data_IF_735092270141
#
_entry.id   IF_735092270141
#
_cell.length_a   1.000
_cell.length_b   1.000
_cell.length_c   1.000
_cell.angle_alpha   90.00
_cell.angle_beta   90.00
_cell.angle_gamma   90.00
#
_symmetry.space_group_name_H-M   'P 1'
#
loop_
_entity.id
_entity.type
_entity.pdbx_description
1 polymer ?
#
# COMPACT_ATOMS: atom_id res chain seq x y z
N UNK A 1 -7.18 72.66 55.31
CA UNK A 1 -7.47 72.76 53.57
C UNK A 1 -5.91 72.45 52.94
N UNK A 2 -5.83 71.67 52.48
CA UNK A 2 -4.73 71.22 51.42
C UNK A 2 -5.50 70.39 50.26
N UNK A 3 -5.30 69.82 48.67
CA UNK A 3 -5.71 69.47 47.80
C UNK A 3 -5.06 68.15 47.44
N UNK A 4 -5.77 66.92 47.43
CA UNK A 4 -5.17 65.43 47.03
C UNK A 4 -4.83 65.51 45.58
N UNK A 5 -3.51 65.83 44.90
CA UNK A 5 -3.18 65.52 43.57
C UNK A 5 -3.75 64.21 42.83
N UNK A 6 -4.37 63.74 41.94
CA UNK A 6 -5.20 62.77 41.51
C UNK A 6 -3.81 62.43 40.12
N UNK A 7 -2.82 61.52 40.00
CA UNK A 7 -2.33 60.59 38.89
C UNK A 7 -3.51 60.34 38.14
N UNK A 8 -3.40 60.81 36.49
CA UNK A 8 -3.77 60.51 35.16
C UNK A 8 -2.29 59.71 34.72
N UNK A 9 -2.80 58.07 34.84
CA UNK A 9 -2.05 57.03 34.06
C UNK A 9 -2.13 57.34 32.43
N UNK A 10 -1.65 57.77 31.44
CA UNK A 10 -1.89 57.71 30.18
C UNK A 10 -1.13 56.36 29.84
N UNK A 11 -2.18 56.25 29.00
CA UNK A 11 -1.35 54.58 28.60
C UNK A 11 -0.76 54.92 27.46
N UNK A 12 0.85 55.25 27.18
CA UNK A 12 1.38 55.47 25.91
C UNK A 12 0.81 54.89 24.51
N UNK A 13 0.34 55.72 23.53
CA UNK A 13 -0.42 54.99 22.81
C UNK A 13 0.73 54.37 21.30
N UNK A 14 0.72 52.89 20.90
CA UNK A 14 2.10 52.36 20.30
C UNK A 14 2.63 53.62 19.35
N UNK A 15 3.98 52.96 19.40
CA UNK A 15 4.73 54.19 18.92
C UNK A 15 4.74 53.60 17.15
N UNK A 16 4.43 54.58 16.00
CA UNK A 16 4.53 54.76 14.54
C UNK A 16 4.99 53.49 13.96
N UNK A 17 6.47 52.95 14.91
CA UNK A 17 6.88 51.33 14.02
C UNK A 17 6.20 50.58 14.75
N UNK A 18 5.52 50.43 15.72
CA UNK A 18 4.93 49.16 16.60
C UNK A 18 3.73 49.24 15.66
N UNK A 19 2.99 50.34 15.11
CA UNK A 19 1.90 50.08 14.35
C UNK A 19 1.71 49.87 12.53
N UNK A 20 3.40 49.82 12.14
CA UNK A 20 3.75 49.47 11.18
C UNK A 20 3.94 48.00 11.22
N UNK A 21 4.22 47.79 12.38
CA UNK A 21 4.80 46.25 12.21
C UNK A 21 3.68 45.21 12.43
N UNK A 22 2.53 46.13 13.24
CA UNK A 22 1.39 45.41 13.58
C UNK A 22 0.51 44.83 12.04
N UNK A 23 0.77 46.64 11.91
CA UNK A 23 -0.20 46.41 9.95
C UNK A 23 0.86 45.63 9.11
N UNK A 24 2.05 45.13 9.32
CA UNK A 24 2.41 44.92 8.12
C UNK A 24 2.47 43.49 8.66
N UNK A 25 2.15 42.56 9.99
CA UNK A 25 2.51 41.26 9.88
C UNK A 25 0.75 41.40 10.29
N UNK A 26 0.04 41.88 9.95
CA UNK A 26 -1.62 41.94 9.75
C UNK A 26 -1.72 41.39 8.30
N UNK A 27 -1.03 42.41 7.54
CA UNK A 27 -1.36 42.55 5.72
C UNK A 27 -0.31 40.99 5.58
N UNK A 28 0.79 40.46 6.45
CA UNK A 28 1.20 39.18 6.16
C UNK A 28 0.54 38.01 6.29
N UNK A 29 -0.28 38.45 7.05
CA UNK A 29 -1.60 37.03 7.46
C UNK A 29 -2.46 37.51 6.17
N UNK A 30 -3.27 38.21 6.10
CA UNK A 30 -4.24 38.77 5.22
C UNK A 30 -3.37 38.25 3.78
N UNK A 31 -2.62 38.61 3.37
CA UNK A 31 -2.01 38.30 1.86
C UNK A 31 -1.63 36.34 1.85
N UNK A 32 -2.40 35.85 2.76
CA UNK A 32 -2.35 34.34 2.49
C UNK A 32 -3.79 34.39 2.18
N UNK A 33 -4.18 34.63 0.99
CA UNK A 33 -5.29 34.62 0.64
C UNK A 33 -5.21 33.05 -0.29
N UNK A 34 -4.97 32.07 0.83
CA UNK A 34 -4.87 30.76 0.91
C UNK A 34 -5.63 29.64 -0.01
N UNK A 35 -5.24 29.17 -0.76
CA UNK A 35 -5.76 27.76 -1.78
C UNK A 35 -6.98 26.99 -1.10
N UNK A 36 -8.13 27.03 -1.07
CA UNK A 36 -8.54 26.53 0.12
C UNK A 36 -8.88 24.76 -0.54
N UNK A 37 -8.26 24.10 0.23
CA UNK A 37 -8.47 22.67 -0.03
C UNK A 37 -8.92 21.83 0.83
N UNK A 38 -9.41 20.01 0.17
CA UNK A 38 -9.89 19.20 1.28
C UNK A 38 -9.20 18.61 2.05
N UNK A 39 -9.56 18.65 3.40
CA UNK A 39 -8.66 17.63 4.13
C UNK A 39 -9.42 16.73 5.10
N UNK A 40 -8.91 15.49 5.67
CA UNK A 40 -9.93 14.50 6.44
C UNK A 40 -8.58 14.92 8.18
N UNK A 41 -9.55 15.15 8.93
CA UNK A 41 -8.49 14.91 10.00
C UNK A 41 -9.10 13.61 11.46
N UNK A 42 -8.73 13.65 12.28
CA UNK A 42 -9.51 12.67 13.68
C UNK A 42 -8.64 13.58 14.83
N UNK A 43 -8.98 14.21 15.41
CA UNK A 43 -8.76 14.91 17.01
C UNK A 43 -8.67 14.09 17.88
N UNK A 44 -9.14 12.69 17.80
CA UNK A 44 -9.26 11.41 18.54
C UNK A 44 -7.76 11.06 18.77
N UNK A 45 -6.80 10.76 17.65
CA UNK A 45 -5.67 10.29 17.54
C UNK A 45 -4.67 11.20 17.90
N UNK A 46 -4.03 11.07 19.24
CA UNK A 46 -3.03 12.36 19.19
C UNK A 46 -1.71 11.90 19.42
N UNK A 47 -0.51 12.64 18.51
CA UNK A 47 1.10 12.33 18.62
C UNK A 47 1.35 11.03 18.60
N UNK A 48 0.66 10.48 17.80
CA UNK A 48 1.18 8.85 17.60
C UNK A 48 0.53 7.70 19.00
N UNK A 49 -0.68 8.42 19.10
CA UNK A 49 -1.52 7.30 20.80
C UNK A 49 -2.29 6.46 19.69
N UNK A 50 -1.43 4.59 20.00
CA UNK A 50 -1.79 3.35 19.20
C UNK A 50 -3.28 2.89 19.72
N UNK A 51 -4.14 3.61 19.49
CA UNK A 51 -5.19 2.93 19.39
C UNK A 51 -6.03 3.27 18.52
N UNK A 52 -5.53 1.94 17.56
CA UNK A 52 -6.47 1.58 16.09
C UNK A 52 -7.59 1.99 16.05
N UNK A 53 -8.62 1.32 16.78
CA UNK A 53 -9.86 1.82 16.35
C UNK A 53 -10.54 3.33 16.74
N UNK A 54 -9.96 3.93 17.58
CA UNK A 54 -9.65 5.53 17.60
C UNK A 54 -9.54 5.96 15.83
N UNK A 55 -8.23 6.00 15.89
CA UNK A 55 -7.32 6.77 14.90
C UNK A 55 -8.81 5.77 13.04
N UNK A 56 -9.20 4.79 13.28
CA UNK A 56 -9.66 4.33 11.87
C UNK A 56 -11.35 5.12 12.26
N UNK A 57 -11.94 5.28 12.66
CA UNK A 57 -13.28 5.80 13.27
C UNK A 57 -13.91 7.05 12.65
N UNK A 58 -13.32 8.20 13.42
CA UNK A 58 -13.00 9.59 14.05
C UNK A 58 -12.54 10.54 13.04
N UNK A 59 -12.43 10.16 12.04
CA UNK A 59 -12.38 10.98 10.66
C UNK A 59 -13.16 12.23 10.16
N UNK A 60 -12.75 13.73 10.30
CA UNK A 60 -14.00 14.39 9.91
C UNK A 60 -13.65 15.27 8.53
N UNK A 61 -13.92 14.75 7.70
CA UNK A 61 -13.76 16.11 6.12
C UNK A 61 -14.34 17.55 6.47
N UNK A 62 -13.21 18.55 6.01
CA UNK A 62 -13.03 19.85 6.35
C UNK A 62 -12.87 20.20 5.00
N UNK A 63 -13.03 21.73 4.76
CA UNK A 63 -12.67 22.38 4.23
C UNK A 63 -11.72 23.94 4.73
N UNK A 64 -10.42 24.12 4.46
CA UNK A 64 -10.21 25.10 4.68
C UNK A 64 -8.34 24.97 4.19
N UNK A 65 -7.80 25.99 4.71
CA UNK A 65 -6.57 26.53 4.31
C UNK A 65 -5.09 25.55 4.32
N UNK A 66 -3.46 25.53 4.23
CA UNK A 66 -2.72 24.92 4.71
C UNK A 66 -2.69 25.51 6.09
N UNK A 67 -2.80 26.96 6.57
CA UNK A 67 -2.74 27.21 8.06
C UNK A 67 -3.95 26.72 8.50
N UNK A 68 -4.83 26.22 8.67
CA UNK A 68 -5.55 25.18 9.56
C UNK A 68 -4.97 23.98 9.31
N UNK A 69 -4.74 23.45 8.18
CA UNK A 69 -3.97 22.13 8.34
C UNK A 69 -2.47 22.27 9.46
N UNK A 70 -2.24 23.72 9.61
CA UNK A 70 -0.62 23.52 10.61
C UNK A 70 -1.61 23.44 11.89
N UNK A 71 -2.25 23.84 12.39
CA UNK A 71 -3.17 24.08 13.40
C UNK A 71 -3.63 22.59 13.78
N UNK A 72 -4.24 21.62 13.04
CA UNK A 72 -4.43 20.16 13.05
C UNK A 72 -3.42 19.47 13.32
N UNK A 73 -2.34 19.88 12.68
CA UNK A 73 -0.92 19.38 13.11
C UNK A 73 -0.34 19.54 14.30
N UNK A 74 -0.24 21.21 15.05
CA UNK A 74 -0.16 21.51 16.08
C UNK A 74 -0.94 20.58 17.38
N UNK A 75 -2.14 20.52 16.75
CA UNK A 75 -3.04 19.63 17.77
C UNK A 75 -2.48 18.48 18.35
N UNK A 76 -1.52 18.05 17.50
CA UNK A 76 -1.24 16.73 17.23
C UNK A 76 -2.11 15.80 16.78
N UNK A 77 -2.87 16.01 16.00
CA UNK A 77 -4.34 15.54 15.78
C UNK A 77 -3.38 14.63 14.42
N UNK A 78 -4.62 13.39 14.18
CA UNK A 78 -4.24 12.52 13.15
C UNK A 78 -4.83 12.97 11.47
N UNK A 79 -4.05 12.72 10.46
CA UNK A 79 -4.42 13.44 9.31
C UNK A 79 -4.56 12.19 8.12
N UNK A 80 -5.82 12.52 6.92
CA UNK A 80 -5.53 11.57 6.07
C UNK A 80 -5.59 11.97 4.96
N UNK A 81 -4.83 11.67 3.71
CA UNK A 81 -5.00 12.58 2.57
C UNK A 81 -6.39 12.52 1.78
N UNK A 82 -6.89 11.13 1.39
CA UNK A 82 -8.23 10.67 1.10
C UNK A 82 -9.54 11.22 2.34
N UNK A 83 -10.01 11.98 1.35
CA UNK A 83 -11.60 11.79 2.10
C UNK A 83 -12.09 10.62 1.89
N UNK A 84 -13.23 10.69 3.26
CA UNK A 84 -13.85 9.71 3.75
C UNK A 84 -15.25 9.60 3.94
N UNK A 85 -15.48 10.81 3.84
CA UNK A 85 -17.36 11.23 3.87
C UNK A 85 -18.06 10.62 5.10
N UNK A 86 -17.16 10.76 6.82
CA UNK A 86 -17.96 10.05 7.96
C UNK A 86 -17.52 8.81 7.86
N UNK A 87 -16.96 7.78 7.02
CA UNK A 87 -17.01 6.71 7.20
C UNK A 87 -15.53 6.36 7.88
N UNK A 88 -15.94 5.05 8.25
CA UNK A 88 -14.40 4.05 8.69
C UNK A 88 -13.30 4.52 7.85
N UNK A 89 -11.99 4.56 7.98
CA UNK A 89 -11.16 4.68 7.58
C UNK A 89 -10.91 3.46 6.71
N UNK A 90 -11.03 3.49 5.44
CA UNK A 90 -10.16 2.13 4.43
C UNK A 90 -10.60 2.56 3.07
N UNK A 91 -9.82 2.22 2.49
CA UNK A 91 -9.35 2.18 0.62
C UNK A 91 -10.71 2.69 0.35
N UNK A 92 -11.88 1.44 0.55
CA UNK A 92 -12.95 1.60 -0.37
C UNK A 92 -14.13 2.66 0.12
N UNK A 93 -13.35 3.18 1.46
CA UNK A 93 -14.33 4.64 1.77
C UNK A 93 -14.07 5.77 1.11
N UNK A 94 -12.34 5.84 0.54
CA UNK A 94 -11.86 7.23 0.47
C UNK A 94 -13.15 7.70 -1.17
N UNK A 95 -13.22 8.85 -1.52
CA UNK A 95 -14.20 9.47 -1.97
C UNK A 95 -13.32 10.37 -3.24
N UNK A 96 -12.17 10.91 -2.49
CA UNK A 96 -11.29 11.57 -3.67
C UNK A 96 -9.86 12.21 -2.66
N UNK A 97 -9.27 13.04 -2.86
CA UNK A 97 -8.16 13.90 -2.62
C UNK A 97 -7.82 15.46 -3.71
N UNK A 98 -7.63 16.15 -2.58
CA UNK A 98 -6.34 17.38 -2.52
C UNK A 98 -5.29 17.97 -3.12
N UNK A 99 -4.90 16.37 -2.00
CA UNK A 99 -3.25 16.53 -1.21
C UNK A 99 -2.93 15.39 -1.34
N UNK A 100 -1.72 14.86 -1.60
CA UNK A 100 -0.78 13.95 -1.35
C UNK A 100 0.28 14.11 -0.55
N UNK A 101 0.82 12.81 0.45
CA UNK A 101 1.71 12.64 1.67
C UNK A 101 2.43 11.87 1.21
N UNK A 102 3.61 12.29 1.76
CA UNK A 102 5.20 11.21 1.69
C UNK A 102 5.74 11.07 3.45
N UNK A 103 6.10 10.17 4.01
CA UNK A 103 6.80 10.14 4.87
C UNK A 103 8.15 9.82 4.46
N UNK A 104 9.12 10.50 5.36
CA UNK A 104 10.69 10.46 5.07
C UNK A 104 10.73 9.81 7.07
N UNK A 105 11.26 9.14 7.22
CA UNK A 105 11.43 8.11 8.64
C UNK A 105 13.18 7.95 8.49
N UNK A 106 14.04 7.66 7.81
CA UNK A 106 14.79 7.73 8.24
C UNK A 106 15.56 6.63 8.77
N UNK A 107 14.66 5.19 7.95
CA UNK A 107 14.57 4.05 9.18
C UNK A 107 14.57 2.58 8.30
N UNK A 108 15.38 2.22 8.50
CA UNK A 108 14.66 0.11 8.07
C UNK A 108 14.99 -0.35 9.64
N UNK A 109 14.63 -1.78 9.03
CA UNK A 109 14.35 -2.93 10.20
C UNK A 109 15.32 -3.57 10.28
N UNK A 110 16.04 -3.88 11.36
CA UNK A 110 17.55 -4.68 11.79
C UNK A 110 17.19 -5.78 11.44
N UNK A 111 17.63 -6.54 10.98
CA UNK A 111 17.90 -8.02 9.78
C UNK A 111 19.61 -9.18 10.79
N UNK A 112 18.88 -10.11 10.95
CA UNK A 112 20.11 -11.04 11.61
C UNK A 112 21.16 -11.60 10.35
N UNK A 113 21.97 -12.32 10.57
CA UNK A 113 22.68 -12.77 9.13
C UNK A 113 21.53 -13.83 8.38
N UNK A 114 20.15 -13.73 8.24
CA UNK A 114 19.44 -14.35 7.39
C UNK A 114 18.55 -13.72 6.94
N UNK A 115 19.07 -12.09 7.14
CA UNK A 115 18.09 -11.48 6.80
C UNK A 115 16.31 -11.47 7.32
N UNK A 116 16.51 -11.83 8.45
CA UNK A 116 15.07 -12.16 9.01
C UNK A 116 15.00 -11.10 10.04
N UNK A 117 14.06 -9.99 9.84
CA UNK A 117 13.41 -8.78 10.91
C UNK A 117 13.63 -9.33 12.54
N UNK A 118 14.70 -8.29 13.22
CA UNK A 118 14.67 -8.99 14.67
C UNK A 118 13.73 -7.62 15.64
N UNK A 119 13.40 -8.27 16.67
CA UNK A 119 12.70 -7.54 17.29
C UNK A 119 13.00 -7.95 18.83
N UNK A 120 12.65 -6.53 19.33
CA UNK A 120 13.13 -5.94 20.61
C UNK A 120 12.69 -7.39 21.87
N UNK A 121 12.63 -6.98 23.23
CA UNK A 121 12.07 -8.05 24.27
C UNK A 121 10.08 -7.78 24.25
N UNK A 122 10.35 -6.71 24.11
CA UNK A 122 8.03 -6.32 23.56
C UNK A 122 7.94 -7.19 22.22
N UNK A 123 8.66 -7.47 21.31
CA UNK A 123 8.36 -7.87 20.02
C UNK A 123 7.96 -7.23 18.85
N UNK A 124 8.29 -5.96 19.18
CA UNK A 124 8.49 -4.75 18.03
C UNK A 124 10.13 -5.10 17.43
N UNK A 125 9.82 -4.40 16.23
CA UNK A 125 10.63 -4.50 15.38
C UNK A 125 11.96 -3.27 15.84
N UNK A 126 13.08 -3.52 15.43
CA UNK A 126 14.05 -2.81 15.99
C UNK A 126 14.52 -2.21 14.61
N UNK A 127 14.63 -0.76 15.13
CA UNK A 127 14.66 0.04 13.76
C UNK A 127 16.18 0.69 13.98
N UNK A 128 17.04 0.85 12.59
CA UNK A 128 18.30 1.48 12.59
C UNK A 128 17.78 2.36 11.14
N UNK A 129 19.15 3.46 11.52
CA UNK A 129 19.14 4.17 11.11
C UNK A 129 19.42 4.22 9.54
N UNK A 130 18.33 4.56 8.78
CA UNK A 130 18.72 4.40 6.98
C UNK A 130 18.46 5.27 5.88
N UNK A 131 19.42 5.84 5.94
CA UNK A 131 19.26 7.15 5.01
C UNK A 131 18.66 7.83 4.29
N UNK A 132 17.08 8.49 4.02
CA UNK A 132 16.25 8.86 2.68
C UNK A 132 16.64 10.24 2.66
N UNK A 133 16.47 11.08 3.32
CA UNK A 133 16.53 12.60 3.36
C UNK A 133 16.81 13.41 4.60
N UNK A 134 18.05 13.85 4.75
CA UNK A 134 18.05 15.34 5.83
C UNK A 134 16.91 16.02 5.92
N UNK A 135 16.29 17.15 6.76
CA UNK A 135 15.44 18.20 6.20
C UNK A 135 16.31 19.24 5.41
N UNK A 136 17.65 19.77 5.64
CA UNK A 136 18.78 20.45 4.50
C UNK A 136 18.55 20.07 3.22
N UNK A 137 18.87 18.63 3.08
CA UNK A 137 18.64 18.03 1.62
C UNK A 137 17.28 17.89 0.87
N UNK A 138 15.91 17.73 1.83
CA UNK A 138 14.64 18.18 0.91
C UNK A 138 14.66 19.19 0.73
N UNK A 139 15.33 20.60 1.22
CA UNK A 139 14.85 21.88 1.28
C UNK A 139 15.75 22.40 0.05
N UNK A 140 16.74 21.90 -0.35
CA UNK A 140 17.81 21.29 -1.59
C UNK A 140 17.01 20.69 -2.57
N UNK A 141 16.23 20.10 -2.71
CA UNK A 141 15.58 19.15 -3.71
C UNK A 141 15.25 19.75 -4.44
N UNK A 142 15.16 19.79 -5.79
CA UNK A 142 14.72 20.61 -6.54
C UNK A 142 13.50 20.15 -7.18
N UNK A 143 12.57 19.46 -6.59
CA UNK A 143 11.01 18.58 -6.75
C UNK A 143 10.67 19.81 -5.47
N UNK A 144 11.36 18.93 -4.54
CA UNK A 144 10.32 19.43 -3.21
C UNK A 144 10.22 20.96 -3.25
N UNK A 145 11.27 21.62 -3.61
CA UNK A 145 11.36 23.09 -3.55
C UNK A 145 10.44 24.11 -4.53
N UNK A 146 10.15 23.19 -5.64
CA UNK A 146 9.28 23.39 -6.76
C UNK A 146 8.05 23.00 -6.59
N UNK A 147 7.33 21.78 -5.76
CA UNK A 147 6.05 21.16 -5.60
C UNK A 147 5.77 21.23 -4.79
N UNK A 148 6.48 20.85 -3.02
CA UNK A 148 6.24 21.12 -1.87
C UNK A 148 5.40 22.08 -1.20
N UNK A 149 4.10 22.08 -0.80
CA UNK A 149 3.51 22.62 -0.23
C UNK A 149 3.85 23.04 1.58
N UNK A 150 3.87 21.68 1.93
CA UNK A 150 3.89 21.62 3.25
C UNK A 150 5.29 20.79 3.85
N UNK A 151 6.10 20.93 4.76
CA UNK A 151 7.03 20.25 5.40
C UNK A 151 6.97 20.09 6.51
N UNK A 152 6.53 19.18 7.69
CA UNK A 152 6.52 19.31 9.53
C UNK A 152 7.44 17.84 9.89
N UNK A 153 7.56 18.64 11.03
CA UNK A 153 8.27 17.64 11.69
C UNK A 153 7.44 16.27 12.45
N UNK A 154 7.53 14.86 12.69
CA UNK A 154 6.85 14.05 13.44
C UNK A 154 7.47 13.91 14.89
N UNK A 155 6.31 13.42 15.47
CA UNK A 155 6.52 13.26 16.97
C UNK A 155 7.62 12.37 17.43
N UNK A 156 7.93 11.70 16.42
CA UNK A 156 9.40 10.50 16.63
C UNK A 156 10.76 10.99 15.94
N UNK A 157 10.28 12.61 15.39
CA UNK A 157 12.00 13.48 14.82
C UNK A 157 12.83 13.79 16.13
N UNK A 158 13.91 13.74 15.79
CA UNK A 158 14.88 14.20 16.24
C UNK A 158 16.24 14.78 16.43
N UNK A 159 16.71 15.90 16.20
CA UNK A 159 18.29 16.08 15.77
C UNK A 159 18.66 15.73 14.87
N UNK A 160 18.93 14.21 15.51
CA UNK A 160 20.34 13.15 14.93
C UNK A 160 19.27 12.24 13.85
N UNK A 161 18.52 12.26 14.07
CA UNK A 161 17.09 11.39 13.16
C UNK A 161 16.24 11.81 12.54
N UNK A 162 16.60 12.69 11.53
CA UNK A 162 15.31 13.23 11.04
C UNK A 162 13.93 12.45 10.40
N UNK A 163 12.95 13.10 10.63
CA UNK A 163 11.22 12.54 10.36
C UNK A 163 10.98 13.32 10.39
N UNK A 164 10.04 13.39 9.17
CA UNK A 164 8.99 14.55 8.67
C UNK A 164 8.86 14.16 7.11
N UNK A 165 7.61 14.72 6.98
CA UNK A 165 6.29 14.18 6.38
C UNK A 165 6.41 15.74 5.39
N UNK A 166 6.00 15.47 3.76
CA UNK A 166 6.07 16.51 3.11
C UNK A 166 4.72 16.06 1.95
N UNK A 167 3.96 17.80 1.98
CA UNK A 167 2.59 17.45 1.98
C UNK A 167 2.84 18.09 0.36
N UNK A 168 1.78 18.13 -0.86
CA UNK A 168 1.96 18.19 -2.01
C UNK A 168 0.73 18.51 -2.51
N UNK A 169 0.37 19.60 -2.56
CA UNK A 169 -1.30 19.56 -2.98
C UNK A 169 -1.35 19.15 -4.72
N UNK A 170 -2.25 18.84 -5.04
CA UNK A 170 -3.44 18.53 -6.56
C UNK A 170 -3.63 19.70 -6.94
N UNK A 171 -3.62 19.77 -8.41
CA UNK A 171 -3.93 21.37 -8.40
C UNK A 171 -5.66 21.54 -9.09
N UNK A 172 -6.16 20.09 -8.63
CA UNK A 172 -7.65 20.27 -8.58
C UNK A 172 -7.83 19.21 -7.44
N UNK A 173 -9.51 18.71 -7.17
CA UNK A 173 -9.30 17.62 -6.59
C UNK A 173 -9.56 16.05 -7.53
N UNK A 174 -9.04 15.33 -6.58
CA UNK A 174 -8.57 13.95 -7.45
C UNK A 174 -9.98 13.15 -7.02
N UNK A 175 -10.90 12.81 -8.10
CA UNK A 175 -11.68 11.93 -7.57
C UNK A 175 -11.62 10.47 -7.10
N UNK A 176 -12.18 9.45 -6.22
CA UNK A 176 -11.77 7.93 -6.30
C UNK A 176 -10.21 7.36 -5.73
N UNK A 177 -10.14 6.45 -4.54
CA UNK A 177 -9.18 5.81 -4.08
C UNK A 177 -8.48 5.69 -5.31
N UNK A 178 -8.67 4.91 -6.17
CA UNK A 178 -7.69 4.63 -7.44
C UNK A 178 -6.85 5.63 -8.34
N UNK A 179 -8.12 6.65 -8.34
CA UNK A 179 -6.44 7.99 -9.10
C UNK A 179 -6.05 8.45 -8.46
N UNK A 180 -6.38 8.39 -7.10
CA UNK A 180 -5.49 9.09 -5.98
C UNK A 180 -4.11 7.98 -5.31
N UNK A 181 -4.39 6.69 -5.34
CA UNK A 181 -3.11 5.96 -5.35
C UNK A 181 -2.43 5.78 -6.99
N UNK A 182 -2.99 6.13 -7.71
CA UNK A 182 -1.93 6.39 -9.14
C UNK A 182 -1.59 7.62 -8.92
N UNK A 183 -2.06 8.80 -8.56
CA UNK A 183 -1.32 10.37 -8.48
C UNK A 183 -0.09 10.21 -7.29
N UNK A 184 -0.16 8.80 -6.03
CA UNK A 184 0.79 8.59 -4.96
C UNK A 184 2.16 8.09 -5.68
N UNK A 185 1.57 7.24 -6.48
CA UNK A 185 2.66 6.24 -7.22
C UNK A 185 3.40 7.07 -7.90
N UNK A 186 3.04 8.01 -8.87
CA UNK A 186 3.68 9.28 -9.15
C UNK A 186 4.84 9.90 -8.14
N UNK A 187 4.08 10.26 -7.32
CA UNK A 187 5.09 10.90 -6.18
C UNK A 187 5.94 10.15 -5.69
N UNK A 188 5.54 9.06 -5.53
CA UNK A 188 6.79 8.09 -5.10
C UNK A 188 8.31 7.86 -5.97
N UNK A 189 8.02 7.86 -7.35
CA UNK A 189 8.81 7.58 -8.25
C UNK A 189 9.78 8.93 -8.20
N UNK A 190 9.45 10.27 -7.67
CA UNK A 190 10.21 11.59 -7.69
C UNK A 190 10.94 11.51 -6.20
N UNK A 191 10.88 10.64 -5.33
CA UNK A 191 11.38 10.69 -3.87
C UNK A 191 11.40 9.41 -3.50
N UNK A 192 12.47 9.30 -2.32
CA UNK A 192 12.87 8.18 -1.73
C UNK A 192 11.08 8.03 -0.92
N UNK A 193 11.21 6.57 -0.86
CA UNK A 193 9.59 6.04 -0.23
C UNK A 193 9.47 5.07 0.02
N UNK A 194 9.17 4.61 1.61
CA UNK A 194 8.27 3.46 1.96
C UNK A 194 7.39 2.74 1.33
N UNK A 195 7.80 1.44 0.27
CA UNK A 195 6.57 0.92 -0.72
C UNK A 195 5.35 0.86 -0.30
N UNK A 196 4.94 0.85 1.06
CA UNK A 196 3.49 1.17 1.73
C UNK A 196 2.77 2.25 1.59
N UNK A 197 3.93 3.38 0.76
CA UNK A 197 3.14 5.02 1.36
C UNK A 197 2.09 5.34 0.26
N UNK A 198 2.00 3.96 -0.73
CA UNK A 198 0.99 4.55 -1.75
C UNK A 198 -0.58 4.25 -1.58
N UNK A 199 -1.10 3.95 -0.42
CA UNK A 199 -2.22 3.56 0.32
C UNK A 199 -3.30 5.00 0.51
N UNK A 200 -3.88 5.08 -0.39
CA UNK A 200 -5.09 6.45 -0.47
C UNK A 200 -5.34 6.28 1.27
N UNK A 201 -5.73 5.74 1.51
CA UNK A 201 -6.21 5.93 3.11
C UNK A 201 -5.25 5.90 4.36
N UNK A 202 -4.19 6.04 3.84
CA UNK A 202 -2.52 5.97 4.92
C UNK A 202 -2.68 7.19 5.84
N UNK A 203 -2.78 6.87 7.01
CA UNK A 203 -3.01 8.16 8.13
C UNK A 203 -1.43 8.76 8.31
N UNK A 204 -1.29 10.09 8.66
CA UNK A 204 -0.16 10.49 8.92
C UNK A 204 -0.48 11.31 10.48
N UNK A 205 0.02 11.49 11.47
CA UNK A 205 -0.10 11.94 12.88
C UNK A 205 0.73 13.29 13.21
N UNK A 206 -0.10 14.25 13.23
CA UNK A 206 0.33 15.66 13.77
C UNK A 206 1.12 15.61 15.12
N UNK A 207 1.83 16.10 15.37
CA UNK A 207 2.70 16.54 16.57
C UNK A 207 2.46 18.05 17.23
N UNK A 208 2.24 18.16 18.70
CA UNK A 208 2.45 19.23 19.21
C UNK A 208 3.89 19.81 19.55
N UNK A 209 4.65 19.20 19.15
CA UNK A 209 6.03 19.84 18.73
C UNK A 209 6.58 20.32 17.65
N UNK A 210 5.67 19.56 16.57
CA UNK A 210 5.73 20.10 14.98
C UNK A 210 6.30 21.32 14.83
N UNK A 211 7.40 21.43 13.79
CA UNK A 211 7.70 22.50 13.26
C UNK A 211 7.78 22.29 11.71
N UNK A 212 7.74 23.30 11.14
CA UNK A 212 7.41 23.70 9.72
C UNK A 212 8.51 24.43 8.60
N UNK A 213 9.26 23.70 8.18
CA UNK A 213 10.46 24.50 7.84
C UNK A 213 10.42 24.53 6.21
N UNK A 214 9.13 24.46 5.81
CA UNK A 214 8.65 24.86 4.48
C UNK A 214 7.27 24.74 4.58
N UNK A 215 6.49 26.59 3.95
CA UNK A 215 5.01 26.63 3.91
C UNK A 215 4.93 27.48 2.58
N UNK A 216 4.35 26.72 0.85
CA UNK A 216 4.30 27.25 0.25
C UNK A 216 2.84 27.32 -0.21
N UNK A 217 1.65 27.59 0.02
CA UNK A 217 0.27 27.23 -0.04
C UNK A 217 0.53 27.29 -2.13
N UNK A 218 1.16 27.98 -2.44
CA UNK A 218 1.12 28.14 -4.02
C UNK A 218 1.71 27.12 -4.97
N UNK A 219 2.46 25.77 -4.19
CA UNK A 219 2.65 24.99 -4.87
C UNK A 219 2.11 23.91 -5.24
N UNK A 220 2.20 23.50 -6.48
CA UNK A 220 0.63 22.55 -6.49
C UNK A 220 1.76 21.05 -7.38
N UNK A 221 1.47 20.20 -7.33
CA UNK A 221 2.03 18.74 -8.44
C UNK A 221 1.50 19.45 -9.48
N UNK A 222 2.06 18.95 -10.92
CA UNK A 222 1.64 19.17 -12.09
C UNK A 222 -0.02 18.62 -12.58
N UNK A 223 -0.48 19.37 -13.42
CA UNK A 223 -1.71 19.11 -13.90
C UNK A 223 -1.92 17.59 -14.45
N UNK A 224 -0.96 17.15 -15.44
CA UNK A 224 -0.95 16.37 -16.33
C UNK A 224 -0.89 14.84 -15.42
N UNK A 225 -0.56 14.85 -14.18
CA UNK A 225 -0.73 13.86 -13.32
C UNK A 225 -1.96 13.26 -13.20
N UNK A 226 -2.83 14.20 -12.90
CA UNK A 226 -4.27 14.31 -13.05
C UNK A 226 -4.90 13.19 -13.57
N UNK A 227 -4.70 13.61 -14.94
CA UNK A 227 -4.81 13.39 -16.75
C UNK A 227 -4.24 11.47 -16.77
N UNK A 228 -2.88 12.14 -16.53
CA UNK A 228 -2.53 10.46 -16.56
C UNK A 228 -3.33 9.36 -15.61
N UNK A 229 -2.97 9.75 -14.13
CA UNK A 229 -3.69 8.83 -13.29
C UNK A 229 -5.04 8.49 -13.43
N UNK A 230 -6.04 9.21 -13.99
CA UNK A 230 -7.53 8.92 -14.26
C UNK A 230 -7.37 7.47 -15.65
N UNK A 231 -6.39 8.34 -16.37
CA UNK A 231 -5.97 6.99 -17.70
C UNK A 231 -5.82 5.66 -17.06
N UNK A 232 -4.90 5.36 -16.36
CA UNK A 232 -4.22 4.84 -15.59
C UNK A 232 -5.60 4.10 -14.88
N UNK A 233 -5.91 4.45 -13.96
CA UNK A 233 -6.88 4.06 -13.11
C UNK A 233 -8.27 3.20 -13.96
N UNK A 234 -8.41 4.10 -14.85
CA UNK A 234 -9.82 3.84 -16.25
C UNK A 234 -9.42 2.39 -16.83
N UNK A 235 -7.85 1.81 -16.93
CA UNK A 235 -7.54 1.15 -17.92
C UNK A 235 -7.24 -0.30 -16.77
N UNK A 236 -6.89 -0.02 -15.58
CA UNK A 236 -6.68 -0.92 -14.66
C UNK A 236 -8.11 -1.32 -13.76
N UNK A 237 -9.44 -0.31 -13.85
CA UNK A 237 -10.52 -1.20 -14.18
C UNK A 237 -11.34 -1.67 -14.82
N UNK A 238 -10.87 -1.54 -16.19
CA UNK A 238 -11.50 -2.56 -17.71
C UNK A 238 -10.61 -3.47 -17.26
N UNK A 239 -9.21 -3.94 -16.79
CA UNK A 239 -8.90 -5.29 -17.28
C UNK A 239 -9.01 -6.05 -15.72
N UNK A 240 -9.18 -5.15 -14.88
CA UNK A 240 -9.85 -6.12 -13.67
C UNK A 240 -11.37 -6.44 -13.71
N UNK A 241 -11.68 -6.04 -14.61
CA UNK A 241 -13.70 -6.27 -14.98
C UNK A 241 -13.60 -7.29 -16.08
N UNK A 242 -12.87 -7.19 -17.29
CA UNK A 242 -12.29 -8.46 -17.74
C UNK A 242 -11.45 -9.90 -17.13
N UNK A 243 -10.93 -9.25 -16.14
CA UNK A 243 -10.22 -10.54 -15.23
C UNK A 243 -11.40 -11.38 -14.98
N UNK A 244 -12.18 -10.48 -13.92
CA UNK A 244 -13.66 -11.29 -12.95
C UNK A 244 -14.59 -11.90 -14.32
N UNK A 245 -14.84 -11.53 -15.38
CA UNK A 245 -15.68 -11.76 -16.30
C UNK A 245 -14.89 -13.41 -16.53
N UNK A 246 -13.81 -13.18 -17.26
CA UNK A 246 -13.01 -14.67 -17.79
C UNK A 246 -12.86 -15.97 -16.83
N UNK A 247 -12.82 -15.44 -15.13
CA UNK A 247 -12.47 -16.36 -14.25
C UNK A 247 -14.14 -16.84 -14.37
N UNK A 248 -15.31 -15.83 -14.48
CA UNK A 248 -17.11 -16.19 -14.53
C UNK A 248 -17.21 -17.68 -15.60
N UNK A 249 -16.58 -17.04 -16.79
CA UNK A 249 -16.44 -17.56 -17.86
C UNK A 249 -16.20 -19.12 -17.93
N UNK A 250 -14.54 -18.85 -17.27
CA UNK A 250 -14.25 -20.52 -16.85
C UNK A 250 -15.01 -21.26 -15.93
N UNK A 251 -15.53 -21.09 -14.85
CA UNK A 251 -15.95 -21.16 -13.92
C UNK A 251 -17.47 -21.84 -14.16
N UNK A 252 -17.92 -21.39 -15.59
CA UNK A 252 -18.94 -21.73 -15.84
C UNK A 252 -18.90 -22.79 -17.43
N UNK A 253 -17.96 -22.63 -17.71
CA UNK A 253 -17.29 -23.41 -18.68
C UNK A 253 -17.04 -24.95 -17.68
N UNK A 254 -16.64 -24.54 -16.98
CA UNK A 254 -16.33 -25.88 -16.05
C UNK A 254 -17.05 -26.46 -14.98
N UNK A 255 -18.22 -26.02 -14.83
CA UNK A 255 -19.41 -26.48 -14.50
C UNK A 255 -20.12 -26.90 -15.35
N UNK A 256 -20.48 -26.67 -17.15
CA UNK A 256 -20.73 -27.03 -17.89
C UNK A 256 -20.33 -28.45 -18.23
N UNK A 257 -18.85 -28.83 -18.13
CA UNK A 257 -18.48 -30.18 -18.31
C UNK A 257 -18.09 -31.35 -17.07
N UNK A 258 -18.08 -30.68 -15.78
CA UNK A 258 -18.41 -31.25 -14.59
C UNK A 258 -20.07 -32.36 -14.49
N UNK A 259 -21.22 -31.57 -15.05
CA UNK A 259 -22.45 -31.84 -15.40
C UNK A 259 -22.61 -32.76 -16.72
N UNK A 260 -21.78 -32.98 -17.94
CA UNK A 260 -21.74 -33.28 -18.89
C UNK A 260 -20.67 -34.76 -18.77
N UNK A 261 -20.22 -34.74 -17.65
CA UNK A 261 -19.07 -35.89 -17.66
C UNK A 261 -19.36 -36.08 -16.28
N UNK A 262 -20.65 -36.24 -15.63
CA UNK A 262 -21.23 -37.21 -14.55
C UNK A 262 -19.85 -37.09 -13.74
N UNK A 263 -19.09 -35.97 -13.49
CA UNK A 263 -18.06 -35.58 -12.51
C UNK A 263 -18.82 -35.52 -10.83
N UNK A 264 -18.29 -36.60 -9.72
CA UNK A 264 -18.50 -36.47 -8.45
C UNK A 264 -18.11 -35.61 -7.81
N UNK A 265 -18.43 -34.73 -7.82
CA UNK A 265 -17.84 -33.42 -7.28
C UNK A 265 -17.08 -33.61 -5.82
N UNK A 266 -18.36 -34.73 -5.15
CA UNK A 266 -17.68 -35.14 -3.65
C UNK A 266 -16.24 -35.78 -3.80
N UNK A 267 -16.27 -36.66 -4.40
CA UNK A 267 -15.44 -37.94 -4.66
C UNK A 267 -14.13 -37.63 -5.64
N UNK A 268 -14.58 -36.56 -6.29
CA UNK A 268 -13.17 -35.00 -6.53
C UNK A 268 -12.17 -34.46 -5.71
N UNK A 269 -13.47 -34.26 -4.41
CA UNK A 269 -12.61 -33.17 -3.20
C UNK A 269 -11.43 -34.10 -2.65
N UNK A 270 -12.60 -35.23 -2.64
CA UNK A 270 -11.84 -36.62 -1.27
C UNK A 270 -10.75 -36.96 -2.13
N UNK A 271 -10.36 -36.98 -3.32
CA UNK A 271 -9.40 -37.54 -3.85
C UNK A 271 -8.13 -36.40 -4.25
N UNK A 272 -8.80 -35.33 -4.49
CA UNK A 272 -7.60 -33.96 -4.08
C UNK A 272 -7.25 -34.01 -2.58
N UNK A 273 -7.87 -33.95 -1.72
CA UNK A 273 -7.23 -33.65 -0.43
C UNK A 273 -6.52 -35.17 0.29
N UNK A 274 -6.64 -36.22 -1.18
CA UNK A 274 -5.11 -37.41 -0.46
C UNK A 274 -4.24 -36.83 -1.03
N UNK A 275 -4.20 -36.16 -1.83
CA UNK A 275 -2.69 -35.45 -1.90
C UNK A 275 -2.27 -34.38 -1.65
N UNK A 276 -3.07 -33.38 -0.90
CA UNK A 276 -2.69 -32.26 0.37
C UNK A 276 -1.94 -33.05 1.62
N UNK A 277 -0.93 -32.88 1.53
CA UNK A 277 -0.55 -33.06 3.01
C UNK A 277 -1.06 -32.73 4.42
N UNK A 278 -1.42 -33.04 5.48
CA UNK A 278 -2.30 -32.39 6.43
C UNK A 278 -1.18 -31.92 7.22
N UNK A 279 -1.62 -30.84 8.28
CA UNK A 279 -1.09 -29.83 9.06
C UNK A 279 -0.25 -30.83 10.10
N UNK A 280 1.16 -30.58 10.14
CA UNK A 280 1.69 -31.27 10.92
C UNK A 280 2.77 -30.53 11.74
N UNK A 281 3.42 -30.52 13.03
CA UNK A 281 4.29 -29.82 13.56
C UNK A 281 5.21 -29.82 12.66
N UNK A 282 6.23 -28.74 12.48
CA UNK A 282 6.98 -28.85 11.52
C UNK A 282 6.80 -28.62 10.26
N UNK A 283 5.46 -28.60 9.62
CA UNK A 283 5.53 -29.06 8.39
C UNK A 283 5.08 -27.80 7.54
N UNK A 284 5.48 -26.38 7.85
CA UNK A 284 5.19 -25.74 7.46
C UNK A 284 4.33 -24.94 6.18
N UNK A 285 3.28 -25.74 5.83
CA UNK A 285 1.91 -25.57 5.56
C UNK A 285 1.22 -24.92 5.82
N UNK A 286 0.76 -24.30 6.48
CA UNK A 286 -0.17 -23.53 7.82
C UNK A 286 -0.90 -22.91 7.40
N UNK A 287 -0.51 -21.79 6.24
CA UNK A 287 -1.43 -21.12 4.99
C UNK A 287 -1.96 -22.23 4.31
N UNK A 288 -1.71 -22.71 3.33
CA UNK A 288 -2.15 -24.00 2.68
C UNK A 288 -3.34 -24.72 3.38
N UNK A 289 -3.32 -25.04 4.36
CA UNK A 289 -4.13 -25.92 5.28
C UNK A 289 -4.83 -25.20 5.82
N UNK A 290 -4.94 -23.85 6.09
CA UNK A 290 -6.12 -22.86 6.14
C UNK A 290 -6.89 -22.24 4.84
N UNK A 291 -6.02 -22.11 3.62
CA UNK A 291 -6.90 -21.91 2.79
C UNK A 291 -8.04 -23.11 2.42
N UNK A 292 -7.45 -24.34 2.35
CA UNK A 292 -8.30 -25.62 2.38
C UNK A 292 -9.33 -25.74 3.43
N UNK A 293 -8.80 -25.32 4.46
CA UNK A 293 -10.25 -25.30 5.43
C UNK A 293 -11.39 -24.30 4.83
N UNK A 294 -10.89 -23.09 4.40
CA UNK A 294 -11.83 -21.75 4.39
C UNK A 294 -12.63 -22.48 2.81
N UNK A 295 -11.71 -23.37 2.01
CA UNK A 295 -12.57 -23.91 0.93
C UNK A 295 -13.50 -25.29 1.18
N UNK A 296 -13.45 -25.72 2.22
CA UNK A 296 -14.15 -26.65 2.45
C UNK A 296 -15.72 -25.97 2.86
N UNK A 297 -15.30 -25.35 3.88
CA UNK A 297 -16.16 -24.15 4.57
C UNK A 297 -17.18 -23.42 3.44
N UNK A 298 -16.81 -23.10 2.53
CA UNK A 298 -17.37 -22.50 1.54
C UNK A 298 -18.52 -23.19 0.59
N UNK A 299 -17.39 -24.58 0.36
CA UNK A 299 -18.48 -25.47 -0.51
C UNK A 299 -19.34 -26.72 0.46
N UNK A 300 -19.44 -26.86 1.38
CA UNK A 300 -19.97 -27.75 2.48
C UNK A 300 -20.63 -26.88 3.92
N UNK A 301 -20.40 -25.81 4.24
CA UNK A 301 -20.15 -25.33 5.35
C UNK A 301 -19.97 -25.00 6.69
N UNK A 302 -20.22 -24.93 7.53
CA UNK A 302 -18.98 -25.07 8.86
C UNK A 302 -19.51 -26.39 9.20
N UNK A 303 -19.99 -27.05 9.29
CA UNK A 303 -20.42 -27.89 9.89
C UNK A 303 -19.83 -29.53 9.04
N UNK A 304 -20.52 -29.61 8.19
CA UNK A 304 -19.80 -30.40 7.09
C UNK A 304 -18.15 -30.55 6.83
N UNK A 305 -18.00 -29.20 6.62
CA UNK A 305 -16.12 -28.75 6.89
C UNK A 305 -15.70 -29.04 7.82
N UNK A 306 -16.29 -29.34 9.19
CA UNK A 306 -15.43 -29.71 10.33
C UNK A 306 -15.18 -30.87 10.08
N UNK A 307 -16.06 -32.04 9.86
CA UNK A 307 -15.97 -33.61 9.59
C UNK A 307 -14.92 -33.57 9.09
N UNK A 308 -15.14 -33.23 8.02
CA UNK A 308 -14.07 -33.34 6.76
C UNK A 308 -12.57 -32.95 6.85
N UNK A 309 -12.06 -32.26 7.69
CA UNK A 309 -10.96 -31.38 8.01
C UNK A 309 -10.61 -32.59 9.08
N UNK A 310 -11.69 -32.34 10.07
CA UNK A 310 -10.92 -33.12 11.42
C UNK A 310 -10.43 -34.86 11.01
N UNK A 311 -10.96 -35.35 9.42
CA UNK A 311 -10.40 -36.55 9.21
C UNK A 311 -8.83 -36.40 8.34
N UNK A 312 -9.11 -35.13 7.36
CA UNK A 312 -7.91 -34.96 6.91
C UNK A 312 -6.96 -33.81 7.36
N UNK A 313 -7.06 -33.51 8.21
CA UNK A 313 -6.01 -32.76 8.99
C UNK A 313 -6.29 -32.37 10.10
N UNK A 314 -5.85 -33.59 11.16
CA UNK A 314 -7.14 -33.28 12.76
C UNK A 314 -6.47 -32.31 13.33
N UNK A 315 -6.82 -31.82 14.57
CA UNK A 315 -7.00 -30.85 15.67
C UNK A 315 -5.88 -31.36 16.21
N UNK A 316 -5.05 -30.46 16.28
CA UNK A 316 -3.08 -30.98 16.90
C UNK A 316 -3.27 -29.68 18.64
N UNK A 317 -3.60 -30.93 19.79
CA UNK A 317 -3.71 -30.36 21.06
C UNK A 317 -2.87 -29.45 21.57
N UNK A 318 -2.77 -28.24 21.68
CA UNK A 318 -1.71 -27.73 22.73
C UNK A 318 -1.61 -26.22 21.58
N UNK A 319 -2.10 -26.56 20.24
CA UNK A 319 -1.10 -25.79 19.29
C UNK A 319 -2.51 -24.36 18.41
N UNK A 320 -2.18 -23.88 17.94
CA UNK A 320 -3.28 -22.87 17.11
C UNK A 320 -3.49 -23.76 16.37
N UNK A 321 -3.59 -24.64 15.60
CA UNK A 321 -4.33 -25.46 14.88
C UNK A 321 -5.31 -26.45 15.80
N UNK A 322 -6.80 -26.02 15.37
CA UNK A 322 -7.78 -26.28 16.14
C UNK A 322 -9.15 -26.31 15.29
N UNK A 323 -9.22 -27.24 14.28
CA UNK A 323 -10.08 -26.86 13.49
C UNK A 323 -11.34 -26.16 13.70
N UNK A 324 -12.15 -26.57 14.73
CA UNK A 324 -13.69 -25.64 15.16
C UNK A 324 -13.34 -24.34 15.51
N UNK A 325 -11.92 -23.96 16.23
CA UNK A 325 -11.66 -22.43 16.55
C UNK A 325 -11.50 -21.71 15.04
N UNK A 326 -11.19 -22.21 14.00
CA UNK A 326 -10.34 -21.88 13.04
C UNK A 326 -11.53 -21.66 12.33
N UNK A 327 -12.58 -22.77 11.76
CA UNK A 327 -13.57 -22.62 11.33
C UNK A 327 -14.59 -21.21 11.39
N UNK A 328 -14.60 -20.92 13.48
CA UNK A 328 -15.63 -20.17 13.71
C UNK A 328 -14.69 -18.30 13.89
N UNK A 329 -13.29 -18.66 12.99
CA UNK A 329 -12.42 -17.40 13.02
C UNK A 329 -13.01 -16.75 11.58
N UNK A 330 -13.20 -17.38 11.29
CA UNK A 330 -13.41 -17.09 9.56
C UNK A 330 -14.57 -15.80 9.24
N UNK A 331 -13.94 -14.86 8.68
CA UNK A 331 -15.13 -13.72 8.84
C UNK A 331 -15.32 -13.41 7.50
N UNK A 332 -14.74 -13.31 6.20
CA UNK A 332 -14.88 -12.94 4.93
C UNK A 332 -14.61 -14.46 3.87
N UNK A 333 -15.35 -14.73 3.22
CA UNK A 333 -15.69 -15.30 2.18
C UNK A 333 -14.02 -14.87 0.48
N UNK A 334 -14.46 -15.03 -0.44
CA UNK A 334 -13.23 -14.89 -1.78
C UNK A 334 -12.41 -16.17 -1.76
N UNK A 335 -11.86 -17.26 -0.72
CA UNK A 335 -11.86 -18.93 -1.26
C UNK A 335 -12.71 -19.34 -1.91
N UNK A 336 -12.80 -19.98 -2.39
CA UNK A 336 -13.65 -20.80 -3.29
C UNK A 336 -12.93 -22.59 -3.21
N UNK A 337 -13.89 -23.58 -3.82
CA UNK A 337 -13.51 -25.02 -3.42
C UNK A 337 -12.01 -25.33 -4.73
N UNK A 338 -12.23 -24.20 -5.96
CA UNK A 338 -10.93 -24.54 -6.67
C UNK A 338 -9.83 -24.19 -6.17
N UNK A 339 -9.57 -23.39 -4.78
CA UNK A 339 -8.11 -23.14 -4.09
C UNK A 339 -8.01 -25.08 -3.63
N UNK A 340 -8.55 -25.10 -3.10
CA UNK A 340 -8.13 -27.02 -2.99
C UNK A 340 -7.63 -27.68 -3.84
N UNK A 341 -8.08 -27.31 -5.35
CA UNK A 341 -7.99 -28.05 -6.23
C UNK A 341 -6.24 -27.84 -6.73
N UNK A 342 -6.31 -26.61 -6.74
CA UNK A 342 -4.98 -25.52 -7.01
C UNK A 342 -3.66 -26.33 -6.31
N UNK A 343 -4.20 -26.34 -4.63
CA UNK A 343 -2.95 -26.78 -3.78
C UNK A 343 -3.12 -27.75 -3.65
N UNK A 344 -3.64 -28.69 -4.05
CA UNK A 344 -4.06 -30.40 -4.73
C UNK A 344 -2.68 -30.39 -6.07
N UNK A 345 -3.30 -29.68 -7.14
CA UNK A 345 -2.13 -29.41 -8.35
C UNK A 345 -0.95 -29.53 -7.91
N UNK A 346 -0.45 -29.00 -6.54
CA UNK A 346 1.24 -28.54 -6.52
C UNK A 346 1.58 -29.75 -6.01
N UNK A 347 0.67 -30.60 -5.21
CA UNK A 347 1.03 -32.12 -4.58
C UNK A 347 0.67 -33.02 -5.93
N UNK A 348 0.43 -32.96 -7.24
CA UNK A 348 0.62 -33.98 -8.34
C UNK A 348 -0.68 -34.20 -8.46
N UNK A 349 -1.65 -34.02 -7.62
CA UNK A 349 -3.69 -33.59 -8.19
C UNK A 349 -3.56 -34.06 -9.93
N UNK A 350 -4.53 -34.65 -10.56
CA UNK A 350 -4.67 -33.89 -12.06
C UNK A 350 -6.23 -34.78 -12.25
N UNK A 351 -7.08 -33.87 -12.45
CA UNK A 351 -8.22 -34.20 -12.75
C UNK A 351 -8.34 -35.19 -13.62
N UNK A 352 -9.44 -35.84 -13.87
CA UNK A 352 -9.95 -36.85 -14.85
C UNK A 352 -9.96 -36.69 -16.31
N UNK A 353 -8.93 -37.51 -16.75
CA UNK A 353 -9.53 -37.25 -18.55
C UNK A 353 -10.54 -37.10 -18.74
N UNK A 354 -11.19 -36.11 -19.88
CA UNK A 354 -11.88 -36.20 -20.46
C UNK A 354 -12.61 -37.27 -21.11
N UNK A 355 -13.64 -37.68 -20.74
CA UNK A 355 -14.26 -39.03 -21.82
C UNK A 355 -13.90 -38.29 -23.42
N UNK A 356 -14.49 -37.65 -23.81
CA UNK A 356 -14.58 -36.99 -24.90
C UNK A 356 -13.19 -35.87 -25.37
N UNK A 357 -12.36 -36.36 -25.31
CA UNK A 357 -11.54 -35.06 -26.13
C UNK A 357 -11.09 -35.60 -27.25
N UNK A 358 -11.17 -35.06 -28.35
CA UNK A 358 -10.23 -35.29 -29.69
C UNK A 358 -8.95 -34.91 -29.93
N UNK A 359 -8.01 -35.35 -30.05
CA UNK A 359 -6.69 -34.86 -29.72
C UNK A 359 -6.04 -33.98 -30.74
N UNK A 360 -6.79 -32.63 -30.01
CA UNK A 360 -5.83 -31.45 -30.64
C UNK A 360 -4.49 -31.31 -29.91
N UNK A 361 -3.38 -31.49 -30.43
CA UNK A 361 -2.32 -31.57 -29.52
C UNK A 361 -2.11 -30.34 -28.78
N UNK A 362 -1.37 -30.13 -27.75
CA UNK A 362 -0.76 -29.21 -27.19
C UNK A 362 -0.33 -27.81 -27.57
N UNK A 363 -1.44 -27.20 -28.33
CA UNK A 363 -0.76 -25.82 -28.91
C UNK A 363 -0.53 -24.52 -27.29
N UNK A 364 0.67 -24.68 -26.99
CA UNK A 364 1.25 -23.44 -26.27
C UNK A 364 0.60 -22.59 -25.10
N UNK A 365 0.59 -23.19 -24.07
CA UNK A 365 0.26 -23.11 -22.50
C UNK A 365 1.66 -22.28 -22.27
N UNK A 366 1.79 -20.88 -22.99
CA UNK A 366 3.04 -20.08 -22.22
C UNK A 366 2.81 -20.40 -20.22
N UNK A 367 3.71 -20.72 -19.92
CA UNK A 367 4.07 -20.79 -18.49
C UNK A 367 4.16 -19.48 -17.95
N UNK A 368 3.98 -19.81 -16.39
CA UNK A 368 4.11 -18.60 -15.24
C UNK A 368 4.84 -17.70 -15.81
N UNK A 369 6.46 -18.29 -15.78
CA UNK A 369 7.55 -17.58 -16.00
C UNK A 369 7.75 -16.67 -17.01
N UNK A 370 7.10 -17.56 -18.06
CA UNK A 370 6.99 -16.52 -19.38
C UNK A 370 6.06 -14.96 -19.55
N UNK A 371 4.87 -15.41 -18.59
CA UNK A 371 3.79 -14.61 -18.88
C UNK A 371 4.12 -13.62 -17.78
N UNK A 372 5.10 -13.51 -16.58
CA UNK A 372 5.28 -12.63 -15.93
C UNK A 372 6.53 -11.68 -16.24
N UNK A 373 7.56 -12.64 -17.24
CA UNK A 373 8.24 -11.92 -17.98
C UNK A 373 8.10 -10.84 -19.41
N UNK A 374 6.43 -11.41 -19.81
CA UNK A 374 6.06 -10.86 -21.15
C UNK A 374 5.46 -9.68 -19.71
N UNK A 375 4.96 -9.35 -18.81
CA UNK A 375 4.11 -8.57 -18.16
C UNK A 375 5.56 -7.01 -17.86
N UNK A 376 6.36 -7.81 -16.73
CA UNK A 376 7.56 -6.57 -16.76
C UNK A 376 8.30 -6.20 -17.82
N UNK A 377 8.05 -6.61 -19.62
CA UNK A 377 8.20 -6.50 -20.73
C UNK A 377 7.45 -5.21 -21.02
N UNK A 378 6.12 -5.81 -20.75
CA UNK A 378 5.38 -4.59 -21.55
C UNK A 378 5.33 -3.27 -20.69
N UNK A 379 5.54 -3.60 -19.29
CA UNK A 379 5.83 -2.36 -18.19
C UNK A 379 6.60 -1.37 -18.24
N UNK A 380 7.85 -2.18 -18.90
CA UNK A 380 9.04 -1.29 -19.07
C UNK A 380 8.88 -0.98 -20.76
N UNK A 381 8.28 -1.46 -21.64
CA UNK A 381 7.63 -0.70 -22.83
C UNK A 381 6.62 0.26 -22.56
N UNK A 382 5.41 0.07 -21.97
CA UNK A 382 4.33 1.43 -21.71
C UNK A 382 5.43 2.40 -20.99
N UNK A 383 6.44 2.31 -20.31
CA UNK A 383 7.09 3.13 -19.36
C UNK A 383 8.31 3.35 -20.25
N UNK A 384 8.76 3.46 -21.26
CA UNK A 384 9.36 3.53 -22.14
C UNK A 384 8.89 4.50 -23.47
N UNK A 385 7.96 3.79 -23.16
CA UNK A 385 7.11 5.18 -24.27
C UNK A 385 6.25 5.83 -23.85
N UNK A 386 6.01 6.28 -22.70
CA UNK A 386 5.72 7.25 -21.65
C UNK A 386 7.13 7.96 -21.84
N UNK A 387 7.99 7.62 -21.37
CA UNK A 387 9.55 8.15 -20.82
C UNK A 387 9.80 9.03 -22.59
N UNK A 388 9.41 8.19 -23.54
CA UNK A 388 9.49 8.79 -25.11
C UNK A 388 8.84 9.84 -25.59
N UNK A 389 7.11 9.58 -25.27
CA UNK A 389 6.00 10.43 -25.41
C UNK A 389 6.67 12.17 -24.12
N UNK A 390 7.39 11.95 -23.07
CA UNK A 390 7.49 13.05 -22.28
C UNK A 390 9.04 13.91 -23.01
N UNK A 391 9.73 13.39 -23.46
CA UNK A 391 10.45 13.77 -23.31
C UNK A 391 10.79 14.58 -25.36
N UNK A 392 9.99 13.88 -25.63
CA UNK A 392 9.90 14.72 -27.59
C UNK A 392 9.83 15.75 -27.63
N UNK A 393 9.28 16.84 -26.74
CA UNK A 393 9.53 17.93 -26.01
C UNK A 393 10.72 18.94 -25.39
N UNK A 394 11.86 17.77 -24.83
CA UNK A 394 12.31 18.73 -23.70
C UNK A 394 14.04 17.63 -24.50
N UNK A 395 14.16 17.68 -25.28
CA UNK A 395 15.51 16.82 -25.46
C UNK A 395 16.86 17.85 -25.65
N UNK A 396 16.76 19.11 -24.88
CA UNK A 396 17.27 19.98 -25.19
C UNK A 396 17.82 20.38 -23.47
N UNK A 397 17.22 19.62 -22.32
CA UNK A 397 17.01 20.13 -20.88
C UNK A 397 17.88 18.59 -19.93
N UNK A 398 18.02 17.77 -20.53
CA UNK A 398 18.61 16.10 -20.09
C UNK A 398 19.85 15.90 -20.43
N UNK A 399 20.88 17.22 -20.58
CA UNK A 399 22.25 16.88 -21.13
C UNK A 399 23.33 16.45 -19.49
N UNK A 400 22.78 15.97 -18.31
CA UNK A 400 23.48 16.43 -17.07
C UNK A 400 23.43 15.17 -16.07
N UNK A 401 22.67 14.23 -16.74
CA UNK A 401 22.66 12.58 -15.39
C UNK A 401 23.51 11.45 -15.87
N UNK A 402 24.61 11.72 -15.45
CA UNK A 402 25.09 10.37 -15.61
C UNK A 402 24.69 9.55 -15.10
N UNK A 403 24.06 7.88 -16.07
CA UNK A 403 24.05 6.91 -15.79
C UNK A 403 24.89 6.99 -14.25
N UNK A 404 23.88 5.54 -13.32
CA UNK A 404 24.56 4.72 -12.50
C UNK A 404 25.96 4.03 -13.19
N UNK A 405 26.95 3.33 -12.34
CA UNK A 405 27.59 2.16 -12.94
C UNK A 405 26.90 1.45 -13.49
N UNK A 406 27.03 0.57 -14.35
CA UNK A 406 26.43 -0.66 -14.62
C UNK A 406 26.65 -1.88 -13.53
N UNK A 407 25.65 -2.38 -13.54
CA UNK A 407 26.39 -3.82 -12.72
C UNK A 407 27.48 -4.69 -13.17
N UNK A 408 28.46 -5.37 -12.72
CA UNK A 408 29.41 -6.25 -12.87
C UNK A 408 28.78 -7.18 -13.43
N UNK A 409 29.08 -8.21 -14.60
CA UNK A 409 28.21 -8.94 -15.57
C UNK A 409 28.25 -9.96 -14.49
N UNK A 410 27.73 -10.83 -13.85
CA UNK A 410 27.32 -11.83 -13.58
C UNK A 410 28.46 -12.80 -14.64
N UNK A 411 29.17 -14.19 -14.37
CA UNK A 411 30.09 -14.65 -14.51
C UNK A 411 28.98 -15.54 -15.44
N UNK A 412 29.63 -15.78 -16.41
CA UNK A 412 29.12 -16.96 -17.63
C UNK A 412 28.86 -18.16 -16.95
N UNK A 413 27.37 -18.83 -16.45
CA UNK A 413 27.44 -20.26 -16.01
C UNK A 413 27.56 -20.82 -17.63
N UNK A 414 28.46 -21.55 -17.89
CA UNK A 414 28.35 -22.23 -19.45
C UNK A 414 27.93 -23.26 -18.36
N UNK A 415 26.44 -23.67 -19.17
CA UNK A 415 25.86 -24.73 -19.01
C UNK A 415 26.42 -25.81 -19.35
N UNK A 416 26.85 -27.17 -19.00
CA UNK A 416 27.04 -27.96 -19.97
C UNK A 416 25.27 -28.61 -20.16
N UNK A 417 25.18 -29.20 -21.65
CA UNK A 417 24.36 -29.90 -22.17
C UNK A 417 23.76 -30.90 -20.72
N UNK A 418 22.41 -30.86 -20.68
CA UNK A 418 21.85 -31.84 -19.41
C UNK A 418 22.02 -33.17 -19.62
N UNK A 419 23.02 -34.03 -19.32
CA UNK A 419 23.14 -35.39 -19.06
C UNK A 419 22.05 -36.08 -18.03
N UNK A 420 21.09 -36.73 -19.01
CA UNK A 420 20.03 -37.30 -18.66
C UNK A 420 20.37 -38.44 -17.96
N UNK A 421 19.89 -38.44 -16.53
CA UNK A 421 20.14 -39.10 -15.19
C UNK A 421 18.53 -40.21 -15.59
N UNK A 422 18.79 -41.36 -16.22
CA UNK A 422 17.65 -42.21 -16.07
C UNK A 422 17.67 -42.71 -14.99
N UNK A 423 16.62 -42.66 -14.17
CA UNK A 423 16.56 -43.33 -12.88
C UNK A 423 15.76 -44.67 -13.25
N UNK A 424 16.31 -45.60 -12.46
CA UNK A 424 15.80 -46.73 -12.38
C UNK A 424 14.59 -47.52 -11.04
N UNK A 425 13.63 -47.55 -10.92
CA UNK A 425 12.71 -47.51 -9.38
C UNK A 425 13.89 -48.57 -8.27
N UNK A 426 13.84 -48.06 -7.11
CA UNK A 426 13.90 -48.81 -6.32
C UNK A 426 14.99 -48.94 -5.17
N UNK A 427 15.63 -47.44 -5.09
CA UNK A 427 16.17 -46.89 -3.84
C UNK A 427 16.32 -45.47 -3.08
N UNK A 428 15.66 -45.61 -2.42
CA UNK A 428 14.90 -44.43 -1.31
C UNK A 428 16.22 -44.35 -0.48
N UNK A 429 16.66 -42.79 -0.02
CA UNK A 429 15.97 -42.03 0.80
C UNK A 429 14.85 -41.00 0.92
#
# INVERSE_FOLDING_TARGET
MSPLQQSHNSVPAPSAAESETLSAVKTKLELIESRIIKFAFNATGRNKDWDFKKLAGNFIDVEGTLADVQEHIKAGHAICAGLLNGKWRSKANIIGSHWLLIDIDNSDVARDAYDKPIKDENGNYIKVYDHQLTIEEALAHPFIKKHCALMYTTASHKPDWHKFRLVFLLPEYVQGADTVEACTRFLMQQLPHDPACKDASRVFYGSTEAEFPLVNPEATLPAEWISEAIAIAQQERIEYQQRIQEIESRRKEWREISVTEGWDIDQLIQNALSFIPPRTPGSGNYDECRQVLMALVNHYGATDAEIIAEKWSPSIKGSTWNIRAKIRSFRRGGISIGTLFHIAKQYGFRFPKRQYEYNLGDQGVISREQWELGRVREDLSSFQNLLRQAIAPFSSIFKGFFAPPTPKPLPEIDTPSPNVIIYKPGNIP
#
